data_IF_438650711194
#
_entry.id   IF_438650711194
#
_cell.length_a   1.000
_cell.length_b   1.000
_cell.length_c   1.000
_cell.angle_alpha   90.00
_cell.angle_beta   90.00
_cell.angle_gamma   90.00
#
_symmetry.space_group_name_H-M   'P 1'
#
loop_
_entity.id
_entity.type
_entity.pdbx_description
1 polymer ?
#
# COMPACT_ATOMS: atom_id res chain seq x y z
N UNK A 1 31.00 -45.28 -19.88
CA UNK A 1 30.96 -44.96 -21.97
C UNK A 1 29.51 -45.05 -21.97
N UNK A 2 28.51 -44.80 -22.01
CA UNK A 2 27.30 -44.47 -22.69
C UNK A 2 27.49 -43.41 -23.84
N UNK A 3 26.74 -43.79 -24.90
CA UNK A 3 26.64 -42.67 -26.26
C UNK A 3 25.38 -42.74 -26.17
N UNK A 4 25.17 -41.08 -25.59
CA UNK A 4 23.67 -40.55 -25.44
C UNK A 4 23.38 -39.80 -27.38
N UNK A 5 22.37 -40.28 -28.19
CA UNK A 5 22.08 -40.68 -29.03
C UNK A 5 21.63 -39.24 -29.14
N UNK A 6 21.74 -38.44 -29.94
CA UNK A 6 20.99 -37.03 -30.66
C UNK A 6 20.40 -37.11 -32.22
N UNK A 7 19.12 -36.88 -31.73
CA UNK A 7 18.18 -37.04 -33.00
C UNK A 7 17.76 -35.69 -33.20
N UNK A 8 17.95 -35.45 -34.78
CA UNK A 8 17.38 -33.88 -35.25
C UNK A 8 16.31 -32.84 -35.00
N UNK A 9 15.50 -32.19 -34.73
CA UNK A 9 14.33 -31.58 -35.40
C UNK A 9 14.41 -31.31 -36.34
N UNK A 10 12.51 -31.79 -36.90
CA UNK A 10 12.59 -31.46 -38.44
C UNK A 10 12.30 -30.04 -38.17
N UNK A 11 12.51 -29.14 -39.07
CA UNK A 11 12.06 -27.52 -39.48
C UNK A 11 11.56 -27.82 -40.97
N UNK A 12 10.38 -27.77 -40.97
CA UNK A 12 9.17 -27.36 -42.09
C UNK A 12 8.32 -26.29 -41.39
N UNK A 13 7.96 -25.12 -41.71
CA UNK A 13 7.31 -24.06 -41.93
C UNK A 13 7.44 -24.33 -43.13
N UNK A 14 6.36 -24.41 -43.52
CA UNK A 14 5.85 -23.46 -45.03
C UNK A 14 5.40 -22.12 -45.34
N UNK A 15 5.45 -21.77 -46.73
CA UNK A 15 5.86 -20.53 -47.14
C UNK A 15 4.48 -19.44 -47.30
N UNK A 16 4.62 -18.44 -46.72
CA UNK A 16 3.35 -17.61 -46.90
C UNK A 16 2.33 -17.76 -48.00
N UNK A 17 1.11 -17.50 -47.72
CA UNK A 17 0.26 -17.58 -48.55
C UNK A 17 -0.37 -16.10 -48.23
N UNK A 18 -0.60 -15.09 -49.09
CA UNK A 18 -1.01 -14.11 -49.30
C UNK A 18 -2.78 -14.01 -49.56
N UNK A 19 -3.42 -13.91 -48.65
CA UNK A 19 -4.46 -13.84 -48.79
C UNK A 19 -4.97 -11.93 -48.83
N UNK A 20 -5.98 -11.68 -49.82
CA UNK A 20 -6.28 -10.41 -50.48
C UNK A 20 -7.34 -10.22 -49.41
N UNK A 21 -7.18 -8.53 -48.74
CA UNK A 21 -8.09 -8.40 -47.76
C UNK A 21 -9.33 -7.43 -48.79
N UNK A 22 -10.70 -7.68 -48.25
CA UNK A 22 -11.67 -6.82 -49.02
C UNK A 22 -11.52 -5.61 -48.26
N UNK A 23 -11.15 -4.52 -49.24
CA UNK A 23 -11.78 -2.73 -49.12
C UNK A 23 -12.84 -2.92 -48.67
N UNK A 24 -12.73 -2.11 -47.54
CA UNK A 24 -14.29 -2.03 -46.69
C UNK A 24 -14.53 0.02 -47.39
N UNK A 25 -15.45 0.28 -47.89
CA UNK A 25 -16.07 1.54 -48.16
C UNK A 25 -15.99 2.60 -46.91
N UNK A 26 -15.51 4.42 -47.80
CA UNK A 26 -15.61 5.17 -46.90
C UNK A 26 -16.63 5.14 -46.02
N UNK A 27 -16.09 5.73 -44.80
CA UNK A 27 -17.47 6.03 -43.73
C UNK A 27 -17.86 7.84 -43.84
N UNK A 28 -19.33 7.56 -43.77
CA UNK A 28 -19.57 9.04 -44.42
C UNK A 28 -19.20 10.04 -42.94
N UNK A 29 -19.07 11.35 -43.73
CA UNK A 29 -18.71 12.15 -42.54
C UNK A 29 -19.78 12.20 -41.76
N UNK A 30 -19.35 13.45 -40.13
CA UNK A 30 -20.03 13.61 -38.96
C UNK A 30 -20.77 14.59 -39.77
N UNK A 31 -21.80 15.15 -39.33
CA UNK A 31 -23.47 16.18 -39.52
C UNK A 31 -22.66 17.10 -38.23
N UNK A 32 -22.66 18.20 -38.30
CA UNK A 32 -22.25 19.28 -37.29
C UNK A 32 -23.06 18.87 -36.25
N UNK A 33 -22.83 18.84 -34.95
CA UNK A 33 -23.33 19.09 -33.84
C UNK A 33 -23.93 20.80 -33.92
N UNK A 34 -25.49 21.02 -33.36
CA UNK A 34 -25.79 21.88 -32.72
C UNK A 34 -25.04 22.45 -31.74
N UNK A 35 -24.64 23.87 -31.76
CA UNK A 35 -23.93 24.71 -30.64
C UNK A 35 -25.21 24.22 -29.51
N UNK A 36 -24.55 24.28 -28.05
CA UNK A 36 -25.23 24.28 -26.36
C UNK A 36 -25.52 25.70 -26.21
N UNK A 37 -26.74 25.79 -25.70
CA UNK A 37 -27.32 26.90 -25.05
C UNK A 37 -26.39 27.82 -24.35
N UNK A 38 -26.02 28.97 -24.46
CA UNK A 38 -25.34 29.43 -23.26
C UNK A 38 -25.54 29.95 -21.95
N UNK A 39 -25.64 28.85 -21.11
CA UNK A 39 -26.03 29.39 -19.57
C UNK A 39 -25.33 30.30 -18.88
N UNK A 40 -26.22 31.31 -18.46
CA UNK A 40 -26.18 32.69 -17.94
C UNK A 40 -24.84 32.33 -16.75
N UNK A 41 -23.85 33.35 -16.78
CA UNK A 41 -22.88 33.58 -15.63
C UNK A 41 -23.94 33.72 -14.20
N UNK A 42 -23.53 33.16 -13.41
CA UNK A 42 -24.02 33.75 -12.02
C UNK A 42 -22.75 34.80 -12.12
N UNK A 43 -23.63 35.77 -10.76
CA UNK A 43 -22.86 37.16 -10.37
C UNK A 43 -21.97 36.65 -9.08
N UNK A 44 -20.18 37.39 -8.94
CA UNK A 44 -19.49 36.95 -8.27
C UNK A 44 -20.06 37.47 -6.60
N UNK A 45 -20.01 36.29 -6.46
CA UNK A 45 -19.98 36.33 -4.37
C UNK A 45 -18.73 37.16 -4.07
N UNK A 46 -19.08 38.02 -3.14
CA UNK A 46 -18.39 39.19 -2.39
C UNK A 46 -17.61 38.78 -1.10
N UNK A 47 -15.98 38.02 -1.42
CA UNK A 47 -15.24 37.24 -0.81
C UNK A 47 -14.86 38.77 0.64
N UNK A 48 -15.37 38.71 1.87
CA UNK A 48 -14.78 39.19 3.30
C UNK A 48 -13.37 39.02 3.27
N UNK A 49 -12.49 40.10 3.65
CA UNK A 49 -11.31 39.74 4.15
C UNK A 49 -10.99 39.75 5.03
N UNK A 50 -10.38 38.36 5.16
CA UNK A 50 -10.25 37.61 7.03
C UNK A 50 -9.25 38.10 7.52
N UNK A 51 -9.08 39.02 8.46
CA UNK A 51 -8.46 39.99 9.03
C UNK A 51 -7.28 39.34 9.87
N UNK A 52 -5.89 39.29 9.72
CA UNK A 52 -4.89 38.60 9.74
C UNK A 52 -4.08 38.12 10.94
N UNK A 53 -5.34 38.32 12.43
CA UNK A 53 -5.37 38.01 13.19
C UNK A 53 -3.90 37.02 13.83
N UNK A 54 -3.46 36.13 12.87
CA UNK A 54 -2.32 35.53 13.19
C UNK A 54 -1.03 36.16 13.17
N UNK A 55 -0.72 37.22 12.55
CA UNK A 55 0.26 37.88 12.37
C UNK A 55 0.61 38.92 13.56
N UNK A 56 -0.48 38.87 14.28
CA UNK A 56 -0.36 40.23 15.68
C UNK A 56 0.23 39.09 16.61
N UNK A 57 -0.43 37.83 16.63
CA UNK A 57 0.69 36.76 17.81
C UNK A 57 1.92 36.53 17.51
N UNK A 58 2.03 36.49 16.07
CA UNK A 58 3.94 36.23 15.85
C UNK A 58 4.76 37.54 15.69
N UNK A 59 4.23 38.32 15.73
CA UNK A 59 4.88 39.93 16.46
C UNK A 59 5.18 39.79 17.39
N UNK A 60 4.36 39.60 18.80
CA UNK A 60 4.22 39.18 19.73
C UNK A 60 5.29 38.46 20.46
N UNK A 61 4.86 37.42 20.01
CA UNK A 61 5.92 36.28 20.01
C UNK A 61 7.53 36.70 20.11
N UNK A 62 8.02 37.18 19.03
CA UNK A 62 9.47 37.84 18.69
C UNK A 62 9.43 39.27 19.45
N UNK A 63 8.97 40.02 19.82
CA UNK A 63 9.06 40.83 21.16
C UNK A 63 9.11 40.45 22.51
N UNK A 64 8.14 39.42 23.15
CA UNK A 64 8.62 38.94 24.12
C UNK A 64 9.93 38.11 24.17
N UNK A 65 10.16 37.31 23.53
CA UNK A 65 11.43 36.53 22.86
C UNK A 65 12.84 37.46 23.13
N UNK A 66 12.75 38.99 22.49
CA UNK A 66 13.40 39.90 22.69
C UNK A 66 13.85 41.13 23.93
N UNK A 67 12.67 40.80 24.59
CA UNK A 67 13.00 41.76 25.70
C UNK A 67 12.69 40.84 26.87
N UNK A 68 12.61 39.39 27.39
CA UNK A 68 12.42 38.81 28.48
C UNK A 68 13.85 38.40 28.21
N UNK A 69 14.52 38.44 29.52
CA UNK A 69 15.31 38.22 29.87
C UNK A 69 15.72 36.49 30.08
N UNK A 70 16.19 35.96 28.72
CA UNK A 70 16.06 34.50 28.19
C UNK A 70 17.81 34.23 28.16
N UNK A 71 18.61 35.45 27.61
CA UNK A 71 19.70 35.32 27.36
C UNK A 71 20.57 33.89 26.58
N UNK A 72 20.48 33.29 28.05
CA UNK A 72 21.02 32.07 28.05
C UNK A 72 20.47 30.94 27.43
N UNK A 73 19.65 30.97 27.57
CA UNK A 73 18.52 29.48 27.29
C UNK A 73 18.21 30.31 26.00
N UNK A 74 17.48 31.27 25.91
CA UNK A 74 17.54 31.69 24.41
C UNK A 74 18.27 31.82 23.24
N UNK A 75 19.63 31.97 23.21
CA UNK A 75 20.78 31.59 22.60
C UNK A 75 21.12 30.32 22.13
N UNK A 76 20.64 29.28 22.81
CA UNK A 76 21.11 27.89 22.93
C UNK A 76 19.72 27.15 21.80
N UNK A 77 18.56 27.71 21.98
CA UNK A 77 17.59 27.29 21.15
C UNK A 77 17.15 28.18 19.88
N UNK A 78 17.70 29.05 20.14
CA UNK A 78 17.38 30.38 18.78
C UNK A 78 17.55 30.05 17.32
N UNK A 79 18.91 28.93 17.30
CA UNK A 79 19.19 28.64 16.07
C UNK A 79 17.62 27.54 15.27
N UNK A 80 17.73 26.42 16.40
CA UNK A 80 16.15 25.63 16.19
C UNK A 80 14.82 26.67 15.97
N UNK A 81 14.21 27.56 16.92
CA UNK A 81 13.50 28.12 16.34
C UNK A 81 13.71 29.14 15.33
N UNK A 82 14.74 29.61 14.76
CA UNK A 82 15.31 30.22 13.51
C UNK A 82 15.19 29.48 12.18
N UNK A 83 15.39 28.09 12.77
CA UNK A 83 14.92 26.97 11.31
C UNK A 83 13.59 26.35 11.76
N UNK A 84 13.05 26.54 12.14
CA UNK A 84 11.48 26.71 12.73
C UNK A 84 10.93 27.68 11.78
N UNK A 85 11.19 28.92 11.96
CA UNK A 85 10.44 29.95 11.50
C UNK A 85 10.59 30.01 10.20
N UNK A 86 12.04 29.92 9.83
CA UNK A 86 12.31 29.59 8.60
C UNK A 86 11.43 28.95 7.72
N UNK A 87 11.25 28.06 7.90
CA UNK A 87 10.46 26.62 7.62
C UNK A 87 9.13 26.94 7.55
N UNK A 88 8.84 27.77 8.60
CA UNK A 88 6.78 28.21 9.02
C UNK A 88 6.23 29.06 7.56
N UNK A 89 8.06 30.22 7.09
CA UNK A 89 7.73 31.35 6.41
C UNK A 89 8.30 30.75 5.07
N UNK A 90 9.26 29.49 4.59
CA UNK A 90 8.94 28.95 3.20
C UNK A 90 7.64 27.98 3.16
N UNK A 91 7.33 27.09 3.80
CA UNK A 91 6.10 26.61 3.63
C UNK A 91 4.98 27.33 3.82
N UNK A 92 5.30 28.76 4.02
CA UNK A 92 3.70 29.61 4.38
C UNK A 92 3.02 28.93 5.34
N UNK A 93 1.87 29.78 6.15
CA UNK A 93 0.29 29.21 6.46
C UNK A 93 0.64 28.02 5.40
N UNK A 94 -0.04 26.82 5.77
CA UNK A 94 -0.59 26.10 4.79
C UNK A 94 -1.71 27.16 4.23
N UNK A 95 -1.41 27.00 2.92
CA UNK A 95 -3.04 27.59 2.67
C UNK A 95 -4.07 26.76 2.10
N UNK A 96 -4.68 27.01 3.10
CA UNK A 96 -6.20 26.38 3.06
C UNK A 96 -6.59 26.85 2.14
N UNK A 97 -6.14 25.86 0.78
CA UNK A 97 -6.47 25.98 -1.07
C UNK A 97 -8.30 25.52 -0.17
N UNK A 98 -8.52 26.27 -0.43
CA UNK A 98 -10.44 25.98 -0.54
C UNK A 98 -10.72 25.35 -1.90
N UNK A 99 -10.09 24.14 -1.74
CA UNK A 99 -10.49 23.21 -3.00
C UNK A 99 -11.92 22.68 -3.16
N UNK A 100 -12.75 24.25 -3.01
CA UNK A 100 -14.27 24.01 -3.29
C UNK A 100 -14.32 23.45 -5.21
N UNK A 101 -12.66 24.00 -5.61
CA UNK A 101 -13.19 22.97 -7.28
C UNK A 101 -12.66 21.58 -7.42
N UNK A 102 -12.83 20.56 -6.53
CA UNK A 102 -12.89 19.42 -6.77
C UNK A 102 -13.87 19.15 -7.17
N UNK A 103 -14.28 19.39 -8.65
CA UNK A 103 -14.95 19.11 -9.90
C UNK A 103 -15.31 17.33 -9.62
N UNK A 104 -16.88 17.12 -8.97
CA UNK A 104 -17.66 15.95 -9.50
C UNK A 104 -16.39 14.75 -9.41
N UNK A 105 -16.16 14.24 -8.33
CA UNK A 105 -15.47 12.92 -8.13
C UNK A 105 -16.82 11.92 -7.65
N UNK A 106 -17.62 11.82 -9.17
CA UNK A 106 -18.75 10.91 -9.36
C UNK A 106 -19.46 10.67 -8.00
N UNK A 107 -20.93 11.23 -7.57
CA UNK A 107 -21.61 10.86 -6.18
C UNK A 107 -22.53 9.24 -6.92
N UNK A 108 -21.61 8.85 -7.46
CA UNK A 108 -22.48 7.21 -7.78
C UNK A 108 -22.91 6.55 -6.79
N UNK A 109 -23.02 6.66 -5.52
CA UNK A 109 -23.08 6.04 -4.66
C UNK A 109 -23.32 6.75 -3.36
N UNK A 110 -24.69 7.05 -2.70
CA UNK A 110 -24.86 7.15 -1.19
C UNK A 110 -24.10 6.55 -0.29
N UNK A 111 -22.79 6.51 0.30
CA UNK A 111 -21.87 5.74 1.28
C UNK A 111 -22.87 5.72 2.62
N UNK A 112 -22.48 4.59 3.29
CA UNK A 112 -23.37 4.49 4.36
C UNK A 112 -22.38 4.01 5.33
N UNK A 113 -22.20 3.54 7.07
CA UNK A 113 -21.92 2.70 7.34
C UNK A 113 -21.96 1.53 7.26
N UNK A 114 -21.38 0.18 7.30
CA UNK A 114 -21.58 -0.77 7.04
C UNK A 114 -22.81 -1.61 8.03
N UNK A 115 -23.79 -1.80 7.16
CA UNK A 115 -24.41 -2.52 8.00
C UNK A 115 -25.24 -4.04 7.47
N UNK A 116 -24.56 -4.84 8.63
CA UNK A 116 -25.15 -6.50 8.66
C UNK A 116 -26.36 -6.89 8.10
N UNK A 117 -26.89 -7.49 7.24
CA UNK A 117 -27.99 -7.97 6.65
C UNK A 117 -28.65 -9.50 6.47
N UNK A 118 -29.37 -9.82 6.13
CA UNK A 118 -29.48 -11.14 5.93
C UNK A 118 -28.96 -11.67 4.89
N UNK A 119 -28.83 -13.35 4.72
CA UNK A 119 -28.25 -13.99 3.78
C UNK A 119 -28.74 -13.51 2.61
N UNK A 120 -27.86 -13.68 1.73
CA UNK A 120 -28.04 -13.56 0.12
C UNK A 120 -28.42 -14.65 -0.85
N UNK A 121 -27.94 -15.95 -0.11
CA UNK A 121 -28.18 -17.29 -0.38
C UNK A 121 -27.24 -17.67 -1.95
N UNK A 122 -26.17 -16.95 -1.75
CA UNK A 122 -25.04 -16.90 -3.03
C UNK A 122 -24.31 -18.55 -2.54
N UNK A 123 -24.56 -19.02 -1.64
CA UNK A 123 -23.38 -20.33 -1.26
C UNK A 123 -24.30 -21.07 -1.92
N UNK A 124 -23.66 -22.10 -3.18
CA UNK A 124 -24.21 -23.20 -3.38
C UNK A 124 -24.52 -24.46 -1.95
N UNK A 125 -25.38 -25.33 -2.04
CA UNK A 125 -25.46 -26.72 -1.70
C UNK A 125 -24.19 -27.38 -1.60
N UNK A 126 -23.68 -27.92 -0.50
CA UNK A 126 -22.86 -28.71 0.11
C UNK A 126 -23.37 -29.76 -0.69
N UNK A 127 -23.04 -30.69 -1.71
CA UNK A 127 -23.53 -31.89 -2.25
C UNK A 127 -22.30 -32.66 -0.94
N UNK A 128 -22.84 -33.51 0.19
CA UNK A 128 -22.19 -34.54 0.81
C UNK A 128 -22.17 -36.06 -0.22
N UNK A 129 -20.98 -35.81 -0.10
CA UNK A 129 -21.34 -37.88 -1.16
C UNK A 129 -21.58 -38.24 0.08
N UNK A 130 -23.06 -39.70 -0.32
CA UNK A 130 -23.29 -40.35 0.37
C UNK A 130 -22.39 -40.91 1.63
N UNK A 131 -22.60 -40.72 2.68
CA UNK A 131 -21.91 -41.52 3.95
C UNK A 131 -20.30 -40.57 4.14
N UNK A 132 -20.01 -39.53 3.71
CA UNK A 132 -19.24 -38.39 4.51
C UNK A 132 -19.75 -37.46 5.55
N UNK A 133 -18.58 -37.24 6.58
CA UNK A 133 -19.56 -36.80 7.69
C UNK A 133 -19.60 -35.37 6.73
N UNK A 134 -21.09 -34.89 7.73
CA UNK A 134 -21.11 -32.84 7.39
C UNK A 134 -20.39 -32.54 7.55
N UNK A 135 -19.54 -31.73 6.57
CA UNK A 135 -18.30 -30.77 7.50
C UNK A 135 -19.62 -29.52 8.66
N UNK A 136 -18.89 -29.65 10.00
CA UNK A 136 -19.42 -28.82 10.80
C UNK A 136 -19.75 -27.59 10.80
N UNK A 137 -19.52 -27.24 9.91
CA UNK A 137 -19.94 -25.88 9.11
C UNK A 137 -20.53 -26.08 8.02
N UNK A 138 -22.03 -25.14 8.29
CA UNK A 138 -22.66 -25.21 6.67
C UNK A 138 -22.15 -23.73 5.97
N UNK A 139 -21.87 -23.88 4.54
CA UNK A 139 -21.33 -23.24 3.47
C UNK A 139 -21.88 -21.62 4.29
N UNK A 140 -23.30 -21.81 4.55
CA UNK A 140 -23.73 -20.48 4.60
C UNK A 140 -23.23 -19.56 6.01
N UNK A 141 -22.39 -20.00 6.77
CA UNK A 141 -21.73 -19.39 7.78
C UNK A 141 -20.53 -18.79 7.59
N UNK A 142 -20.18 -19.19 6.04
CA UNK A 142 -18.97 -18.58 5.58
C UNK A 142 -18.94 -17.30 4.71
N UNK A 143 -19.88 -17.08 4.87
CA UNK A 143 -20.72 -15.81 3.82
C UNK A 143 -21.36 -14.88 4.90
N UNK A 144 -20.89 -13.22 5.02
CA UNK A 144 -21.13 -12.01 5.48
C UNK A 144 -22.09 -11.55 4.55
N UNK A 145 -22.40 -10.69 4.51
CA UNK A 145 -23.13 -9.67 3.62
C UNK A 145 -23.54 -8.45 4.26
N UNK A 146 -23.01 -7.22 3.92
CA UNK A 146 -22.69 -5.62 4.34
C UNK A 146 -23.44 -4.63 3.08
N UNK A 147 -24.65 -4.24 3.79
CA UNK A 147 -24.66 -2.90 2.76
C UNK A 147 -23.81 -2.21 3.28
N UNK A 148 -23.19 -1.78 2.01
CA UNK A 148 -21.94 -0.37 2.77
C UNK A 148 -22.55 1.34 1.61
N UNK A 149 -23.67 1.07 0.36
CA UNK A 149 -23.83 2.21 0.38
C UNK A 149 -26.00 2.07 -0.72
N UNK A 150 -25.98 2.96 -0.82
CA UNK A 150 -27.10 2.89 -2.02
C UNK A 150 -26.55 3.48 -3.49
N UNK A 151 -27.10 3.02 -4.74
CA UNK A 151 -26.43 4.07 -5.57
C UNK A 151 -27.17 4.91 -6.41
N UNK A 152 -26.84 6.16 -6.36
CA UNK A 152 -27.87 7.38 -6.66
C UNK A 152 -28.10 7.56 -8.05
N UNK A 153 -27.18 7.31 -8.68
CA UNK A 153 -27.08 7.23 -9.89
C UNK A 153 -26.70 6.07 -11.28
N UNK A 154 -26.83 6.28 -12.45
CA UNK A 154 -26.27 5.37 -13.18
C UNK A 154 -27.56 4.20 -13.25
N UNK A 155 -27.01 2.33 -14.42
CA UNK A 155 -28.22 1.64 -14.49
C UNK A 155 -28.35 0.67 -13.02
N UNK A 156 -28.00 0.93 -12.03
CA UNK A 156 -27.66 0.25 -10.59
C UNK A 156 -28.50 1.44 -9.60
N UNK A 157 -29.45 2.73 -10.13
CA UNK A 157 -29.97 3.57 -9.50
C UNK A 157 -31.33 3.11 -8.06
N UNK A 158 -31.10 3.58 -7.15
CA UNK A 158 -32.04 3.21 -6.26
C UNK A 158 -31.88 1.43 -5.58
N UNK A 159 -30.78 1.11 -6.34
CA UNK A 159 -30.53 -0.66 -5.67
C UNK A 159 -29.50 -0.35 -4.42
N UNK A 160 -29.31 -1.26 -3.64
CA UNK A 160 -28.41 -1.50 -2.53
C UNK A 160 -26.57 -1.87 -3.11
N UNK A 161 -25.79 -1.53 -2.92
CA UNK A 161 -24.52 -1.86 -2.77
C UNK A 161 -24.46 -2.55 -1.76
N UNK A 162 -23.85 -4.11 -1.73
CA UNK A 162 -23.55 -5.06 -0.79
C UNK A 162 -22.30 -5.61 -1.00
N UNK A 163 -21.44 -5.69 0.15
CA UNK A 163 -19.74 -6.79 -0.53
C UNK A 163 -20.69 -7.78 0.66
N UNK A 164 -20.60 -8.82 -0.29
CA UNK A 164 -20.05 -10.44 -0.09
C UNK A 164 -18.85 -10.58 0.82
N UNK A 165 -18.85 -10.77 1.83
CA UNK A 165 -17.58 -11.40 2.78
C UNK A 165 -17.32 -12.84 3.32
N UNK A 166 -16.99 -13.71 1.84
CA UNK A 166 -16.62 -15.04 1.69
C UNK A 166 -15.39 -15.22 2.80
N UNK A 167 -14.91 -15.98 3.54
CA UNK A 167 -14.25 -16.64 4.50
C UNK A 167 -13.92 -17.88 3.77
N UNK A 168 -12.42 -17.97 2.24
CA UNK A 168 -12.14 -18.86 2.33
C UNK A 168 -11.48 -19.78 3.60
N UNK A 169 -12.24 -21.64 3.66
CA UNK A 169 -11.66 -22.07 4.19
C UNK A 169 -10.31 -22.72 3.70
N UNK A 170 -9.05 -22.70 4.14
CA UNK A 170 -7.93 -23.90 3.70
C UNK A 170 -7.86 -24.46 5.29
N UNK A 171 -6.89 -25.00 5.30
CA UNK A 171 -6.73 -26.20 7.11
C UNK A 171 -5.86 -24.80 7.59
N UNK A 172 -5.60 -23.76 7.31
CA UNK A 172 -5.02 -22.31 8.00
C UNK A 172 -5.49 -21.21 8.37
N UNK A 173 -6.82 -21.31 8.00
CA UNK A 173 -7.61 -19.89 8.01
C UNK A 173 -7.40 -19.16 6.59
N UNK A 174 -8.07 -19.41 5.33
CA UNK A 174 -7.90 -18.51 4.40
C UNK A 174 -8.24 -16.88 4.00
N UNK A 175 -7.84 -16.05 3.29
CA UNK A 175 -7.89 -14.93 3.00
C UNK A 175 -9.75 -14.71 3.15
N UNK A 176 -10.21 -13.84 3.59
CA UNK A 176 -11.75 -13.43 3.50
C UNK A 176 -11.84 -12.71 1.45
N UNK A 177 -12.41 -12.90 0.97
CA UNK A 177 -12.46 -12.54 -0.35
C UNK A 177 -13.80 -11.47 -0.17
N UNK A 178 -13.89 -10.06 -0.89
CA UNK A 178 -15.10 -8.79 -0.78
C UNK A 178 -15.50 -8.94 -2.69
N UNK A 179 -16.82 -9.53 -2.40
CA UNK A 179 -17.49 -9.60 -3.70
C UNK A 179 -18.38 -8.45 -3.71
N UNK A 180 -18.36 -7.60 -4.75
CA UNK A 180 -19.36 -6.56 -4.83
C UNK A 180 -20.53 -6.50 -5.55
N UNK A 181 -21.85 -6.39 -4.92
CA UNK A 181 -22.99 -6.37 -5.99
C UNK A 181 -23.89 -5.55 -5.66
N UNK A 182 -24.42 -5.11 -6.91
CA UNK A 182 -25.85 -4.50 -6.80
C UNK A 182 -27.11 -5.33 -6.65
N UNK A 183 -27.98 -4.94 -5.30
CA UNK A 183 -28.81 -5.59 -5.20
C UNK A 183 -30.42 -4.51 -5.48
N UNK A 184 -31.17 -5.37 -5.82
CA UNK A 184 -32.74 -4.47 -6.30
C UNK A 184 -33.68 -4.30 -5.22
N UNK A 185 -34.50 -4.35 -4.82
CA UNK A 185 -36.04 -4.17 -3.72
C UNK A 185 -36.47 -5.41 -4.22
N UNK A 186 -36.25 -6.51 -5.27
CA UNK A 186 -36.31 -8.10 -5.41
C UNK A 186 -35.72 -9.14 -5.32
N UNK A 187 -34.50 -8.32 -4.71
CA UNK A 187 -33.50 -9.38 -4.30
C UNK A 187 -32.51 -9.81 -5.38
N UNK A 188 -32.64 -9.39 -6.82
CA UNK A 188 -31.80 -9.59 -7.53
C UNK A 188 -30.59 -9.10 -7.48
N UNK A 189 -29.75 -9.67 -8.15
CA UNK A 189 -28.03 -9.66 -7.73
C UNK A 189 -27.35 -9.41 -9.10
N UNK A 190 -26.51 -8.25 -9.06
CA UNK A 190 -25.69 -8.38 -10.19
C UNK A 190 -24.26 -7.92 -9.54
N UNK A 191 -22.84 -8.61 -10.34
CA UNK A 191 -21.92 -8.96 -9.28
C UNK A 191 -21.24 -7.43 -10.16
N UNK A 192 -20.42 -7.04 -9.80
CA UNK A 192 -19.69 -5.96 -10.67
C UNK A 192 -18.61 -5.98 -10.39
N UNK A 193 -18.06 -6.56 -11.66
CA UNK A 193 -16.64 -7.82 -11.65
C UNK A 193 -15.50 -7.00 -11.42
N UNK A 194 -15.69 -5.28 -11.58
CA UNK A 194 -14.30 -4.59 -11.88
C UNK A 194 -14.00 -4.45 -9.89
N UNK A 195 -14.59 -4.34 -9.44
CA UNK A 195 -14.71 -4.33 -7.97
C UNK A 195 -14.53 -5.77 -7.33
N UNK A 196 -14.40 -6.48 -7.77
CA UNK A 196 -15.17 -7.95 -7.35
C UNK A 196 -13.36 -9.11 -7.50
N UNK A 197 -12.90 -9.56 -6.80
CA UNK A 197 -12.27 -10.85 -7.52
C UNK A 197 -12.31 -10.94 -8.94
N UNK A 198 -11.50 -12.30 -8.81
CA UNK A 198 -11.86 -13.67 -9.99
C UNK A 198 -12.67 -14.79 -9.20
N UNK A 199 -14.05 -14.99 -10.03
CA UNK A 199 -15.18 -15.89 -9.53
C UNK A 199 -14.07 -17.15 -9.67
N UNK A 200 -13.94 -18.40 -8.91
CA UNK A 200 -13.35 -19.20 -8.82
C UNK A 200 -14.18 -20.22 -8.34
N UNK A 201 -14.29 -21.44 -8.80
CA UNK A 201 -15.30 -22.40 -8.78
C UNK A 201 -15.15 -22.51 -6.99
N UNK A 202 -14.09 -23.41 -6.27
CA UNK A 202 -13.41 -23.20 -5.40
C UNK A 202 -13.89 -22.20 -4.19
N UNK A 203 -14.66 -21.22 -4.49
CA UNK A 203 -15.56 -20.08 -3.65
C UNK A 203 -17.17 -20.58 -3.30
N UNK A 204 -17.34 -21.30 -4.04
CA UNK A 204 -18.62 -22.54 -3.75
C UNK A 204 -19.82 -21.27 -4.05
N UNK A 205 -19.96 -20.41 -4.59
CA UNK A 205 -20.79 -18.82 -5.18
C UNK A 205 -21.86 -20.01 -6.16
N UNK A 206 -22.76 -19.54 -5.96
CA UNK A 206 -23.38 -20.53 -7.01
C UNK A 206 -23.66 -19.06 -7.99
N UNK A 207 -23.49 -19.03 -9.42
CA UNK A 207 -23.39 -18.20 -10.43
C UNK A 207 -24.80 -18.21 -10.99
N UNK A 208 -26.05 -18.93 -11.11
CA UNK A 208 -27.37 -18.70 -11.60
C UNK A 208 -27.77 -18.12 -10.75
N UNK A 209 -27.58 -17.44 -9.48
CA UNK A 209 -28.16 -16.32 -8.13
C UNK A 209 -28.23 -14.52 -9.00
N UNK A 210 -26.89 -14.58 -9.82
CA UNK A 210 -26.83 -13.25 -10.31
C UNK A 210 -26.42 -13.13 -11.60
N UNK A 211 -26.48 -11.55 -12.35
CA UNK A 211 -25.47 -11.58 -13.55
C UNK A 211 -24.48 -10.99 -13.32
N UNK A 212 -23.28 -10.79 -14.77
CA UNK A 212 -21.88 -10.10 -14.04
C UNK A 212 -22.18 -9.18 -15.02
N UNK A 213 -22.00 -7.92 -14.25
CA UNK A 213 -21.51 -6.76 -15.05
C UNK A 213 -20.03 -6.52 -15.12
N UNK A 214 -19.21 -6.41 -16.15
CA UNK A 214 -17.81 -6.26 -16.35
C UNK A 214 -17.46 -5.24 -16.61
N UNK A 215 -18.37 -3.92 -17.20
CA UNK A 215 -18.22 -2.80 -17.42
C UNK A 215 -18.28 -1.56 -16.26
N UNK A 216 -19.38 -1.70 -15.74
CA UNK A 216 -19.82 -0.68 -14.53
C UNK A 216 -18.39 -0.35 -13.56
N UNK A 217 -18.82 0.75 -13.36
CA UNK A 217 -17.27 1.26 -12.82
C UNK A 217 -17.84 2.24 -10.93
N UNK A 218 -17.32 2.08 -10.40
CA UNK A 218 -17.30 3.05 -9.24
C UNK A 218 -16.12 3.52 -8.48
N UNK A 219 -16.32 4.87 -9.48
CA UNK A 219 -14.96 5.68 -9.89
C UNK A 219 -14.19 5.85 -8.26
N UNK A 220 -14.74 5.90 -7.11
CA UNK A 220 -13.99 6.38 -5.40
C UNK A 220 -14.07 5.08 -5.21
N UNK A 221 -13.87 3.84 -5.78
CA UNK A 221 -13.15 2.48 -5.60
C UNK A 221 -12.06 1.93 -6.36
N UNK A 222 -11.56 3.05 -7.38
CA UNK A 222 -10.04 2.96 -8.16
C UNK A 222 -9.23 3.89 -7.16
N UNK A 223 -8.35 3.32 -6.42
CA UNK A 223 -7.76 4.37 -5.29
C UNK A 223 -6.15 4.17 -6.67
N UNK A 224 -5.43 5.29 -6.67
CA UNK A 224 -4.08 5.81 -7.30
C UNK A 224 -3.18 4.62 -6.69
N UNK A 225 -2.57 4.06 -7.89
CA UNK A 225 -1.40 3.32 -8.15
C UNK A 225 -0.34 3.35 -7.01
N UNK A 226 0.07 5.35 -6.93
CA UNK A 226 0.66 5.94 -6.14
C UNK A 226 0.05 7.32 -5.25
N UNK A 227 0.32 7.32 -4.06
CA UNK A 227 0.28 8.41 -3.22
C UNK A 227 1.40 9.46 -2.78
N UNK A 228 0.72 10.60 -3.19
CA UNK A 228 2.24 11.48 -2.80
C UNK A 228 2.56 11.27 -1.44
N UNK A 229 3.92 11.53 -1.26
CA UNK A 229 4.15 11.75 0.16
C UNK A 229 4.47 13.21 0.64
N UNK A 230 3.44 13.91 1.25
CA UNK A 230 3.74 15.13 1.54
C UNK A 230 4.58 16.21 1.93
N UNK A 231 5.93 15.10 2.90
CA UNK A 231 6.88 15.51 3.23
C UNK A 231 8.23 15.61 2.69
N UNK A 232 8.34 14.80 1.82
CA UNK A 232 9.62 15.04 0.59
C UNK A 232 8.89 14.95 -0.80
N UNK A 233 8.26 14.71 -1.04
CA UNK A 233 7.70 14.01 -2.81
C UNK A 233 8.76 13.27 -3.33
N UNK A 234 9.97 12.18 -3.03
CA UNK A 234 10.52 11.97 -3.35
C UNK A 234 10.62 10.48 -2.85
N UNK A 235 9.71 10.19 -2.12
CA UNK A 235 9.58 8.64 -1.22
C UNK A 235 7.84 8.45 -1.79
N UNK A 236 7.43 8.02 -2.78
CA UNK A 236 5.51 7.60 -2.52
C UNK A 236 5.95 6.58 -2.00
N UNK A 237 4.13 6.79 -1.80
CA UNK A 237 3.48 5.33 -1.20
C UNK A 237 2.86 4.91 -2.41
N UNK A 238 3.04 3.33 -2.66
CA UNK A 238 3.03 2.48 -3.79
C UNK A 238 1.75 1.49 -3.46
N UNK A 239 0.53 1.46 -3.77
CA UNK A 239 -0.28 0.54 -3.92
C UNK A 239 0.42 -0.92 -3.40
N UNK A 240 -0.14 -1.46 -2.88
CA UNK A 240 0.03 -2.84 -2.59
C UNK A 240 -0.89 -3.72 -3.07
N UNK A 241 -0.54 -4.48 -4.49
CA UNK A 241 -1.49 -5.03 -5.43
C UNK A 241 -1.73 -5.99 -4.69
N UNK A 242 -3.13 -6.28 -4.78
CA UNK A 242 -3.99 -7.25 -4.44
C UNK A 242 -3.33 -8.86 -4.77
N UNK A 243 -2.57 -9.10 -6.33
CA UNK A 243 -1.85 -10.37 -5.95
C UNK A 243 -0.96 -10.77 -4.92
N UNK A 244 -0.10 -9.73 -4.14
CA UNK A 244 0.24 -10.04 -3.21
C UNK A 244 -0.67 -10.83 -2.03
N UNK A 245 -0.63 -12.22 -1.40
CA UNK A 245 -1.67 -12.54 -0.55
C UNK A 245 -1.86 -11.75 0.37
N UNK A 246 -1.57 -10.43 0.52
CA UNK A 246 -2.19 -9.69 1.25
C UNK A 246 -3.43 -8.98 1.32
N UNK A 247 -4.58 -9.54 1.29
CA UNK A 247 -6.15 -9.51 0.73
C UNK A 247 -6.27 -8.16 1.24
N UNK A 248 -6.81 -6.94 0.44
CA UNK A 248 -7.40 -5.56 1.03
C UNK A 248 -8.45 -5.76 1.68
N UNK A 249 -8.91 -6.99 1.26
CA UNK A 249 -10.17 -7.41 1.75
C UNK A 249 -10.64 -7.79 3.37
N UNK A 250 -10.30 -6.64 3.89
CA UNK A 250 -10.41 -6.48 5.43
C UNK A 250 -11.51 -4.66 5.88
N UNK A 251 -11.91 -4.60 7.03
CA UNK A 251 -12.56 -3.50 7.32
C UNK A 251 -11.80 -2.29 8.04
N UNK A 252 -11.43 -1.52 8.07
CA UNK A 252 -10.69 -0.12 8.05
C UNK A 252 -10.77 -0.32 9.53
N UNK A 253 -12.24 0.18 10.31
CA UNK A 253 -12.14 -0.10 11.46
C UNK A 253 -11.78 -0.76 12.21
N UNK A 254 -12.01 -2.04 12.15
CA UNK A 254 -11.65 -3.34 12.96
C UNK A 254 -10.49 -3.28 12.88
N UNK A 255 -9.40 -3.03 11.94
CA UNK A 255 -7.95 -3.06 11.92
C UNK A 255 -7.64 -1.81 12.84
N UNK A 256 -7.73 -0.37 11.79
CA UNK A 256 -7.36 0.36 12.73
C UNK A 256 -7.56 0.77 14.38
N UNK A 257 -8.74 -0.07 15.10
CA UNK A 257 -8.88 -0.15 16.37
C UNK A 257 -7.73 -1.51 17.21
N UNK A 258 -7.93 -2.50 16.67
CA UNK A 258 -7.23 -3.78 16.84
C UNK A 258 -5.72 -3.21 16.94
N UNK A 259 -5.21 -3.21 16.28
CA UNK A 259 -3.73 -2.76 15.53
C UNK A 259 -3.44 -0.99 16.01
N UNK A 260 -3.95 -0.48 16.68
CA UNK A 260 -4.26 1.22 17.15
C UNK A 260 -3.10 1.85 16.30
N UNK A 261 -3.81 1.61 15.00
CA UNK A 261 -3.23 2.43 14.43
C UNK A 261 -2.90 4.40 13.92
N UNK A 262 -2.23 4.55 13.99
CA UNK A 262 -1.64 6.07 13.82
C UNK A 262 -1.80 6.80 12.69
N UNK A 263 -2.77 8.02 12.86
CA UNK A 263 -2.71 9.22 12.01
C UNK A 263 -1.12 9.67 10.93
N UNK A 264 -0.82 9.79 10.13
CA UNK A 264 0.68 10.47 9.83
C UNK A 264 0.48 11.62 9.02
N UNK A 265 -0.53 11.60 8.22
CA UNK A 265 -1.02 12.86 7.46
C UNK A 265 -2.21 12.81 6.69
N UNK A 266 -2.82 14.03 6.30
CA UNK A 266 -4.17 13.71 5.40
C UNK A 266 -3.79 13.59 3.83
N UNK A 267 -4.25 13.46 2.89
CA UNK A 267 -3.87 13.43 1.78
C UNK A 267 -5.43 14.57 1.22
N UNK A 268 -5.22 14.74 0.11
CA UNK A 268 -6.29 15.58 -0.04
C UNK A 268 -7.85 15.60 -1.09
N UNK A 269 -7.12 14.18 -1.77
CA UNK A 269 -8.18 13.33 -2.37
C UNK A 269 -8.86 12.18 -1.51
N UNK A 270 -7.89 11.34 -0.78
CA UNK A 270 -8.22 10.33 0.16
C UNK A 270 -8.07 10.19 1.09
N UNK A 271 -8.00 11.84 1.81
CA UNK A 271 -8.20 11.55 3.46
C UNK A 271 -7.52 11.46 4.40
N UNK A 272 -7.59 10.94 5.48
CA UNK A 272 -6.38 10.74 6.54
C UNK A 272 -6.01 9.15 6.23
N UNK A 273 -4.58 9.16 6.40
CA UNK A 273 -3.69 8.27 6.24
C UNK A 273 -2.94 8.01 7.50
N UNK A 274 -2.95 6.47 7.63
CA UNK A 274 -2.27 5.89 8.74
C UNK A 274 -1.66 4.92 8.37
N UNK A 275 -0.70 4.00 9.38
CA UNK A 275 0.23 3.66 9.70
C UNK A 275 0.26 2.91 11.01
N UNK A 276 1.19 1.78 11.12
CA UNK A 276 1.22 1.46 12.69
C UNK A 276 2.03 1.88 13.97
N UNK A 277 1.75 1.71 14.78
CA UNK A 277 2.49 2.16 15.66
C UNK A 277 3.84 1.69 15.99
N UNK A 278 4.81 2.52 16.42
CA UNK A 278 6.49 1.91 16.05
C UNK A 278 6.78 1.30 17.16
N UNK A 279 7.34 0.45 16.75
CA UNK A 279 8.01 -1.35 17.63
C UNK A 279 8.56 -0.41 18.61
N UNK A 280 8.54 -1.15 20.29
CA UNK A 280 9.25 -0.74 21.33
C UNK A 280 10.57 -1.64 21.06
N UNK A 281 10.71 -2.50 20.60
CA UNK A 281 11.28 -3.59 21.12
C UNK A 281 11.66 -4.27 19.62
N UNK A 282 12.99 -4.81 19.05
CA UNK A 282 13.73 -4.99 18.31
C UNK A 282 13.10 -6.61 17.72
N UNK A 283 12.81 -7.25 18.87
CA UNK A 283 12.11 -8.89 18.91
C UNK A 283 11.03 -9.10 18.57
N UNK A 284 10.34 -8.25 18.40
CA UNK A 284 9.04 -8.82 18.20
C UNK A 284 7.99 -8.90 17.00
N UNK A 285 8.40 -10.16 16.83
CA UNK A 285 7.56 -10.85 15.41
C UNK A 285 6.61 -10.67 15.73
N UNK A 286 5.76 -9.84 15.98
CA UNK A 286 4.01 -10.17 15.54
C UNK A 286 3.76 -11.33 15.10
N UNK A 287 3.29 -12.43 15.76
CA UNK A 287 2.11 -13.35 14.05
C UNK A 287 1.31 -13.07 13.48
N UNK A 288 1.63 -11.32 13.57
CA UNK A 288 0.06 -10.83 12.64
C UNK A 288 0.27 -11.28 11.48
N UNK A 289 -1.10 -11.47 11.00
CA UNK A 289 -2.25 -12.66 9.88
C UNK A 289 -1.73 -11.67 8.59
N UNK A 290 -1.28 -10.24 9.33
CA UNK A 290 -1.55 -8.97 8.24
C UNK A 290 0.15 -8.17 7.96
N UNK A 291 0.28 -7.76 6.90
CA UNK A 291 1.26 -7.36 6.65
C UNK A 291 1.28 -5.55 7.59
N UNK A 292 2.73 -5.91 8.51
CA UNK A 292 3.06 -4.17 9.12
C UNK A 292 3.58 -3.39 8.67
N UNK A 293 3.58 -2.43 9.11
CA UNK A 293 4.39 -1.28 8.64
C UNK A 293 3.86 -0.59 7.02
N UNK A 294 2.84 -0.45 6.94
CA UNK A 294 2.53 -0.14 5.89
C UNK A 294 1.73 1.26 5.80
N UNK A 295 1.15 2.06 4.82
CA UNK A 295 0.09 3.39 5.04
C UNK A 295 -1.40 2.52 4.64
N UNK A 296 -2.16 2.93 5.51
CA UNK A 296 -3.51 2.79 5.36
C UNK A 296 -4.15 3.78 5.34
N UNK A 297 -5.42 3.74 4.37
CA UNK A 297 -5.97 4.46 3.83
C UNK A 297 -7.65 3.87 3.62
N UNK A 298 -8.88 4.35 4.13
CA UNK A 298 -10.10 3.80 4.41
C UNK A 298 -10.74 4.23 2.63
N UNK A 299 -11.60 3.16 2.31
CA UNK A 299 -12.26 3.48 1.72
C UNK A 299 -13.61 3.76 1.56
N UNK A 300 -14.30 4.75 0.97
CA UNK A 300 -15.63 4.96 1.17
C UNK A 300 -16.37 3.88 1.61
N UNK A 301 -16.46 2.78 1.21
CA UNK A 301 -17.32 1.46 1.65
C UNK A 301 -16.88 0.80 2.65
N UNK A 302 -16.06 1.52 3.82
CA UNK A 302 -15.07 1.25 5.04
C UNK A 302 -14.12 0.41 4.69
N UNK A 303 -13.63 -0.36 3.41
CA UNK A 303 -12.73 -1.39 3.47
C UNK A 303 -11.12 -0.71 3.28
N UNK A 304 -9.65 -1.18 3.71
CA UNK A 304 -8.31 -0.81 3.79
C UNK A 304 -8.30 -0.72 2.31
N UNK A 305 -7.19 -0.11 2.18
CA UNK A 305 -6.47 0.40 0.72
C UNK A 305 -4.81 0.39 1.47
N UNK A 306 -3.99 -0.59 1.08
CA UNK A 306 -2.85 -0.83 1.29
C UNK A 306 -2.01 0.14 0.87
N UNK A 307 -1.13 0.46 1.31
CA UNK A 307 0.65 1.39 0.44
C UNK A 307 1.61 0.98 1.66
N UNK A 308 2.72 0.93 0.46
CA UNK A 308 3.92 0.31 0.89
C UNK A 308 4.83 2.01 0.84
N UNK A 309 5.99 2.08 1.21
CA UNK A 309 6.75 3.37 1.13
C UNK A 309 7.48 2.99 0.18
N UNK A 310 7.94 3.66 -0.92
CA UNK A 310 8.93 3.66 -2.28
C UNK A 310 10.34 4.43 -1.14
N UNK A 311 11.58 3.51 -1.23
CA UNK A 311 12.52 3.72 -0.79
C UNK A 311 13.35 4.47 -1.67
N UNK A 312 13.37 5.98 -0.51
CA UNK A 312 14.67 6.97 -1.82
C UNK A 312 15.92 6.47 -1.43
N UNK A 313 16.35 5.59 -0.86
CA UNK A 313 17.98 4.98 -0.70
C UNK A 313 18.37 4.18 -1.69
N UNK A 314 17.24 3.33 -2.56
CA UNK A 314 17.34 2.26 -3.30
C UNK A 314 17.27 2.82 -4.47
N UNK A 315 18.54 2.53 -5.41
CA UNK A 315 17.87 2.61 -7.46
C UNK A 315 16.65 2.12 -7.53
N UNK A 316 15.88 2.87 -8.22
CA UNK A 316 14.03 2.03 -8.88
C UNK A 316 14.87 1.40 -10.20
N UNK A 317 16.32 1.72 -10.85
CA UNK A 317 16.60 1.31 -12.13
C UNK A 317 16.67 -0.70 -11.55
N UNK A 318 16.36 -1.24 -12.99
CA UNK A 318 16.07 -2.99 -13.32
C UNK A 318 15.62 -3.64 -12.43
N UNK A 319 14.98 -3.12 -11.19
CA UNK A 319 14.11 -3.60 -9.17
C UNK A 319 15.45 -4.51 -8.83
N UNK A 320 16.21 -4.24 -9.15
CA UNK A 320 17.40 -4.49 -8.12
C UNK A 320 17.67 -4.21 -6.85
N UNK A 321 16.96 -3.23 -6.45
CA UNK A 321 16.97 -2.09 -5.15
C UNK A 321 18.36 -2.45 -4.31
N UNK A 322 19.26 -2.15 -5.36
CA UNK A 322 20.74 -1.76 -4.70
C UNK A 322 20.81 -0.22 -4.51
N UNK A 323 21.07 0.04 -3.63
CA UNK A 323 21.69 1.27 -2.82
C UNK A 323 22.44 2.47 -3.87
N UNK A 324 22.27 3.55 -4.27
CA UNK A 324 22.85 4.12 -4.73
C UNK A 324 24.02 5.24 -4.03
N UNK A 325 24.21 4.96 -2.91
CA UNK A 325 25.13 5.59 -2.03
C UNK A 325 26.39 4.87 -1.90
N UNK A 326 27.64 5.42 -1.38
CA UNK A 326 28.89 5.08 -0.90
C UNK A 326 28.98 4.82 0.53
N UNK A 327 29.42 3.98 1.07
CA UNK A 327 29.67 3.76 2.71
C UNK A 327 30.33 4.75 2.62
N UNK A 328 31.12 4.70 3.78
CA UNK A 328 32.11 5.56 4.90
C UNK A 328 33.81 5.03 4.68
N UNK A 329 33.98 3.91 4.25
CA UNK A 329 35.12 3.59 3.48
C UNK A 329 35.48 3.51 2.21
N UNK A 330 34.17 4.03 1.46
CA UNK A 330 35.12 4.40 0.36
C UNK A 330 34.31 3.11 -0.98
N UNK A 331 33.81 1.96 -0.68
CA UNK A 331 33.23 1.30 -1.16
C UNK A 331 31.35 1.63 -1.49
N UNK A 332 30.98 0.72 -2.45
CA UNK A 332 29.92 1.07 -3.07
C UNK A 332 29.40 -0.47 -3.29
N UNK A 333 27.91 -0.65 -2.34
CA UNK A 333 27.00 -1.72 -3.21
C UNK A 333 27.02 -2.19 -4.42
N UNK A 334 26.89 -3.57 -4.87
CA UNK A 334 26.62 -4.20 -6.26
C UNK A 334 25.58 -5.03 -5.77
N UNK A 335 25.27 -5.21 -4.68
CA UNK A 335 24.31 -6.43 -4.29
C UNK A 335 22.78 -5.82 -3.49
N UNK A 336 21.45 -6.47 -4.28
CA UNK A 336 20.49 -6.06 -3.91
C UNK A 336 19.40 -6.41 -2.28
N UNK A 337 19.20 -5.35 -1.62
CA UNK A 337 18.59 -5.30 -0.43
C UNK A 337 17.16 -5.74 -0.40
N UNK A 338 16.67 -5.72 0.39
CA UNK A 338 15.51 -6.45 1.05
C UNK A 338 15.03 -4.99 1.98
N UNK A 339 14.04 -4.83 2.37
CA UNK A 339 13.74 -3.70 2.96
C UNK A 339 12.14 -4.40 4.22
N UNK A 340 11.98 -5.81 4.11
CA UNK A 340 10.94 -6.79 5.12
C UNK A 340 11.51 -7.41 5.41
N UNK A 341 11.08 -8.32 6.36
CA UNK A 341 11.41 -9.47 6.64
C UNK A 341 10.74 -10.54 6.09
N UNK A 342 11.92 -11.69 5.95
CA UNK A 342 11.47 -12.64 4.64
C UNK A 342 11.19 -13.79 6.18
N UNK A 343 10.01 -14.13 6.15
CA UNK A 343 9.65 -16.03 6.96
C UNK A 343 9.87 -16.78 6.50
N UNK A 344 9.28 -18.10 6.62
CA UNK A 344 9.06 -19.04 5.69
C UNK A 344 8.53 -19.54 4.89
N UNK A 345 6.80 -18.20 5.18
CA UNK A 345 6.08 -18.28 3.60
C UNK A 345 6.05 -16.94 2.90
N UNK A 346 7.07 -16.30 3.64
CA UNK A 346 7.47 -14.78 2.28
C UNK A 346 7.54 -13.56 3.34
N UNK A 347 6.98 -12.96 2.56
CA UNK A 347 7.51 -11.56 3.40
C UNK A 347 6.20 -11.06 4.36
N UNK A 348 6.79 -11.06 5.99
CA UNK A 348 5.41 -10.76 6.92
C UNK A 348 5.51 -9.22 7.48
N UNK A 349 6.07 -8.45 6.34
CA UNK A 349 5.69 -7.27 6.70
C UNK A 349 6.08 -6.37 5.25
N UNK A 350 5.60 -5.03 5.04
CA UNK A 350 5.77 -3.87 4.46
C UNK A 350 7.12 -3.43 4.51
N UNK A 351 7.43 -2.90 5.55
CA UNK A 351 8.89 -2.52 5.98
C UNK A 351 9.23 -2.98 7.37
N UNK A 352 10.35 -3.14 7.55
CA UNK A 352 11.47 -4.15 8.79
C UNK A 352 11.46 -2.25 9.62
N UNK A 353 10.57 -2.24 10.12
CA UNK A 353 10.64 -1.26 11.21
C UNK A 353 11.02 -1.54 12.24
N UNK A 354 12.19 -0.64 12.76
CA UNK A 354 12.82 -0.98 13.92
C UNK A 354 12.29 -0.14 14.85
N UNK A 355 13.08 -0.10 16.69
CA UNK A 355 12.61 0.38 17.21
C UNK A 355 13.38 1.51 17.59
N UNK A 356 13.09 2.59 17.74
CA UNK A 356 13.35 4.48 17.91
C UNK A 356 14.86 3.96 18.94
N UNK A 357 14.90 3.38 19.97
CA UNK A 357 16.06 2.96 20.92
C UNK A 357 17.26 2.63 20.30
N UNK A 358 17.37 1.50 18.59
CA UNK A 358 18.28 1.53 18.14
C UNK A 358 19.34 2.46 17.69
N UNK A 359 18.16 3.84 17.56
CA UNK A 359 19.83 5.00 16.81
C UNK A 359 20.97 5.28 17.64
N UNK A 360 20.91 4.95 19.26
CA UNK A 360 21.71 4.79 19.49
C UNK A 360 23.20 4.18 19.46
N UNK A 361 22.63 3.18 19.02
CA UNK A 361 23.44 1.92 19.03
C UNK A 361 24.12 2.18 17.51
N UNK A 362 23.74 3.17 16.83
CA UNK A 362 24.11 3.16 15.58
C UNK A 362 24.90 4.39 14.91
N UNK A 363 25.69 4.30 14.00
CA UNK A 363 26.86 5.17 13.52
C UNK A 363 25.96 5.78 11.85
N UNK A 364 26.49 6.97 11.35
CA UNK A 364 26.22 7.41 10.26
C UNK A 364 27.08 6.21 9.08
N UNK A 365 26.26 6.14 8.24
CA UNK A 365 26.93 4.72 7.34
C UNK A 365 27.68 5.92 6.03
N UNK A 366 27.46 7.17 6.06
CA UNK A 366 27.64 8.09 4.53
C UNK A 366 28.47 8.78 4.98
N UNK A 367 29.41 9.40 4.20
CA UNK A 367 29.54 11.03 4.35
C UNK A 367 28.43 12.03 4.65
N UNK A 368 28.60 13.08 5.57
CA UNK A 368 28.45 14.23 6.41
C UNK A 368 27.30 14.92 5.06
N UNK A 369 28.11 14.49 4.11
CA UNK A 369 27.31 15.83 2.78
C UNK A 369 26.51 14.46 2.00
N UNK A 370 25.70 13.51 2.30
CA UNK A 370 25.09 13.14 1.71
C UNK A 370 23.96 12.87 2.56
N UNK A 371 22.49 13.50 1.67
CA UNK A 371 21.36 14.14 2.53
C UNK A 371 20.22 12.95 2.52
N UNK A 372 20.56 11.51 2.74
CA UNK A 372 19.90 11.04 3.61
C UNK A 372 20.61 10.48 4.50
N UNK A 373 19.75 10.05 5.62
CA UNK A 373 19.99 9.32 6.89
C UNK A 373 20.63 7.97 6.77
N UNK A 374 21.52 7.03 7.02
CA UNK A 374 21.86 6.20 6.13
C UNK A 374 22.93 5.62 7.75
N UNK A 375 22.84 4.60 8.06
CA UNK A 375 23.44 3.93 9.11
C UNK A 375 23.52 2.79 9.06
N UNK A 376 24.83 2.31 10.21
CA UNK A 376 24.87 1.07 10.53
C UNK A 376 25.22 0.60 11.90
N UNK A 377 25.12 -0.28 12.19
CA UNK A 377 25.72 -0.65 13.77
C UNK A 377 27.02 -0.82 14.05
N UNK A 378 27.37 0.52 15.50
CA UNK A 378 28.36 0.85 16.26
C UNK A 378 29.57 -0.26 16.52
N UNK A 379 28.27 -1.72 17.28
CA UNK A 379 29.15 -2.72 17.54
C UNK A 379 29.32 -3.39 16.18
N UNK A 380 30.36 -4.05 15.66
CA UNK A 380 30.44 -5.22 14.60
C UNK A 380 30.35 -6.54 15.43
N UNK A 381 29.75 -6.79 16.70
CA UNK A 381 29.73 -7.70 17.03
C UNK A 381 28.06 -7.44 17.92
N UNK A 382 26.96 -6.42 17.83
CA UNK A 382 26.13 -6.86 17.76
C UNK A 382 25.27 -7.76 17.44
N UNK A 383 24.28 -8.53 18.16
CA UNK A 383 23.32 -9.59 18.37
C UNK A 383 22.52 -9.80 17.00
N UNK A 384 22.06 -8.85 16.26
CA UNK A 384 21.35 -8.91 15.03
C UNK A 384 22.17 -9.12 13.79
N UNK A 385 23.68 -9.00 13.99
CA UNK A 385 24.75 -8.95 12.70
C UNK A 385 25.02 -10.55 12.83
N UNK A 386 25.19 -11.39 14.57
CA UNK A 386 25.72 -12.65 15.11
C UNK A 386 24.62 -13.57 14.15
N UNK A 387 23.18 -13.39 14.34
CA UNK A 387 21.93 -13.66 14.21
C UNK A 387 21.55 -14.07 12.66
N UNK A 388 22.04 -12.99 12.16
CA UNK A 388 22.10 -13.02 10.84
C UNK A 388 23.39 -14.05 10.15
N UNK A 389 24.18 -13.73 10.96
CA UNK A 389 25.63 -14.30 10.17
C UNK A 389 25.04 -16.34 10.43
N UNK A 390 24.62 -16.09 11.60
CA UNK A 390 24.20 -17.21 11.45
C UNK A 390 23.36 -18.41 10.94
N UNK A 391 22.40 -17.27 10.29
CA UNK A 391 21.10 -17.55 9.22
C UNK A 391 21.92 -17.78 7.80
N UNK A 392 23.18 -17.21 7.58
CA UNK A 392 23.66 -17.07 6.05
C UNK A 392 24.72 -18.23 6.12
N UNK A 393 25.14 -18.56 7.13
CA UNK A 393 25.75 -19.75 7.33
C UNK A 393 25.52 -21.33 6.67
N UNK A 394 24.28 -20.99 7.65
CA UNK A 394 23.94 -22.56 6.98
C UNK A 394 23.51 -22.57 5.32
N UNK A 395 23.25 -21.07 4.60
CA UNK A 395 23.21 -21.63 3.35
C UNK A 395 25.00 -21.45 2.78
N UNK A 396 25.46 -20.94 3.24
CA UNK A 396 26.71 -20.94 2.83
C UNK A 396 27.78 -21.77 3.46
N UNK A 397 27.54 -22.71 3.98
CA UNK A 397 28.09 -23.92 4.82
C UNK A 397 28.97 -25.03 3.30
N UNK A 398 29.67 -25.33 3.35
CA UNK A 398 31.22 -25.52 1.83
C UNK A 398 31.22 -24.46 0.96
N UNK A 399 31.08 -22.95 1.52
CA UNK A 399 32.03 -21.73 0.25
C UNK A 399 32.65 -21.03 1.34
N UNK A 400 33.05 -21.63 2.62
CA UNK A 400 34.20 -20.60 3.16
C UNK A 400 33.51 -19.34 3.80
N UNK A 401 32.25 -18.51 4.10
CA UNK A 401 31.94 -17.49 4.58
C UNK A 401 32.56 -17.24 5.96
N UNK A 402 33.75 -16.31 6.07
CA UNK A 402 34.17 -15.66 7.42
C UNK A 402 32.95 -14.40 7.47
N UNK A 403 33.32 -14.50 9.29
CA UNK A 403 32.44 -13.53 10.24
C UNK A 403 32.96 -11.90 9.23
N UNK A 404 34.00 -11.88 9.19
CA UNK A 404 34.64 -10.32 8.49
C UNK A 404 34.12 -10.16 7.03
N UNK A 405 34.29 -11.32 6.31
CA UNK A 405 33.94 -11.08 5.00
C UNK A 405 32.16 -11.08 4.59
N UNK A 406 31.39 -11.48 5.80
CA UNK A 406 30.21 -10.93 5.78
C UNK A 406 30.00 -9.60 6.18
N UNK A 407 30.52 -9.18 7.60
CA UNK A 407 30.81 -8.03 7.94
C UNK A 407 31.26 -6.79 6.42
N UNK A 408 31.90 -7.28 5.98
CA UNK A 408 32.84 -6.37 4.94
C UNK A 408 31.51 -5.84 3.53
N UNK A 409 30.88 -6.68 3.57
CA UNK A 409 29.51 -6.62 2.40
C UNK A 409 28.42 -6.44 2.93
N UNK A 410 28.05 -5.26 4.10
CA UNK A 410 27.48 -3.82 4.60
C UNK A 410 26.27 -5.18 5.06
N UNK A 411 26.13 -6.45 5.47
CA UNK A 411 24.78 -7.17 5.46
C UNK A 411 23.43 -6.74 5.87
N UNK A 412 23.65 -5.83 6.62
CA UNK A 412 22.44 -4.86 6.98
C UNK A 412 22.76 -3.33 6.81
N UNK A 413 22.13 -2.57 6.58
CA UNK A 413 22.19 -0.92 7.07
C UNK A 413 20.80 -0.63 7.26
N UNK A 414 20.71 0.70 8.13
CA UNK A 414 19.66 1.50 8.46
C UNK A 414 18.92 2.48 7.90
N UNK A 415 18.05 3.14 7.75
CA UNK A 415 17.17 4.22 6.58
C UNK A 415 16.93 5.27 7.63
N UNK A 416 16.47 5.80 7.92
CA UNK A 416 15.53 7.01 8.53
C UNK A 416 14.54 7.45 7.51
N UNK A 417 13.43 7.17 7.33
CA UNK A 417 12.49 7.27 6.77
C UNK A 417 11.91 8.70 6.51
N UNK A 418 11.23 9.22 5.68
CA UNK A 418 10.73 11.17 6.11
C UNK A 418 9.71 11.18 7.01
N UNK A 419 8.57 9.72 7.70
CA UNK A 419 7.87 9.26 8.37
C UNK A 419 8.63 9.52 9.66
N UNK A 420 9.85 9.41 9.99
CA UNK A 420 11.19 9.40 11.21
C UNK A 420 11.36 7.74 11.56
N UNK A 421 10.92 7.06 10.76
CA UNK A 421 10.85 5.41 10.98
C UNK A 421 11.86 4.96 10.28
N UNK A 422 12.91 4.11 11.36
CA UNK A 422 14.15 3.62 10.90
C UNK A 422 13.88 2.39 10.48
N UNK A 423 14.23 2.19 9.15
CA UNK A 423 13.60 0.91 8.43
C UNK A 423 15.11 0.24 8.18
N UNK A 424 15.26 -1.27 8.73
CA UNK A 424 16.23 -2.28 7.91
C UNK A 424 16.14 -2.47 6.95
N UNK A 425 17.08 -2.63 6.35
CA UNK A 425 17.53 -3.32 5.22
C UNK A 425 18.54 -4.41 5.26
N UNK A 426 18.21 -5.28 4.67
CA UNK A 426 19.01 -6.83 4.64
C UNK A 426 19.42 -7.32 3.16
N UNK A 427 20.91 -7.44 3.34
CA UNK A 427 21.61 -7.38 1.94
C UNK A 427 20.96 -9.01 1.45
N UNK A 428 19.86 -9.29 0.33
CA UNK A 428 19.98 -10.00 -0.44
C UNK A 428 20.11 -11.53 -0.45
N UNK A 429 21.40 -11.17 -0.28
CA UNK A 429 22.59 -12.47 -0.22
C UNK A 429 22.26 -13.44 1.01
N UNK A 430 22.03 -13.00 1.96
CA UNK A 430 22.11 -13.34 3.14
C UNK A 430 20.60 -13.23 3.85
N UNK A 431 19.86 -13.34 2.82
CA UNK A 431 17.99 -14.01 3.36
C UNK A 431 17.95 -15.24 2.76
N UNK A 432 17.40 -15.91 4.11
CA UNK A 432 17.33 -17.42 3.79
C UNK A 432 16.45 -17.66 2.32
N UNK A 433 16.87 -18.83 1.48
CA UNK A 433 16.07 -19.46 1.00
C UNK A 433 14.80 -19.75 1.36
N UNK A 434 13.25 -19.44 0.78
CA UNK A 434 12.21 -20.11 1.19
C UNK A 434 12.13 -21.56 0.50
N UNK A 435 12.46 -22.49 1.17
CA UNK A 435 12.77 -23.74 0.53
C UNK A 435 11.41 -24.32 1.29
N UNK A 436 10.51 -24.84 0.49
CA UNK A 436 8.95 -25.77 1.34
C UNK A 436 7.83 -24.84 1.58
N UNK A 437 7.50 -23.47 0.41
CA UNK A 437 6.05 -22.60 0.61
C UNK A 437 5.56 -23.52 -0.90
N UNK A 438 5.19 -24.40 -1.21
CA UNK A 438 4.83 -24.81 -2.95
C UNK A 438 3.54 -25.17 -2.28
#
# INVERSE_FOLDING_TARGET
MESLNNSPLPNNLPPDMWEDHPTTPPSPAPTPMSAPPTMSRPAPMYTVPRTSWWRWWLTLIIILGITGGFGYVASRYWTDVAVWVANLIKTGPATIIDNSQSDNVDDQVAWQQRELIGSLNLMKPVLTSPGQPQPSETPSSLARYYKVGQFVSGPYQDQDLVIAALIMFNDLGGPTRFYYFAKNSQNKLALLAKHSPELYEEDGIDHNKFTIDTSYQIARLFFPDTVKNPRTNKEPLVLVSAKQRLSSDQWFDELKTKLNWQKVFIDQMWGDVYTDPMPTDIWTQEDGLLPTYGFYLAAPDGTVRIYKLVASVLSSQANENIPFFSWKDGSSSTDAYIMFEMTGCGASNLAAVMPPLLLDELAPATSPSYPLKVYELKDKNHDLLKDLFAVARTRFDNKGLTYQKFLNNHPIFFWQDSFGRLIKFQNRKYVPLVDGCS
#
